data_IF_100405663953
#
_entry.id   IF_100405663953
#
_cell.length_a   1.000
_cell.length_b   1.000
_cell.length_c   1.000
_cell.angle_alpha   90.00
_cell.angle_beta   90.00
_cell.angle_gamma   90.00
#
_symmetry.space_group_name_H-M   'P 1'
#
loop_
_entity.id
_entity.type
_entity.pdbx_description
1 polymer ?
#
# COMPACT_ATOMS: atom_id res chain seq x y z
N UNK A 1 8.74 -18.79 13.61
CA UNK A 1 8.80 -17.10 14.65
C UNK A 1 7.56 -16.69 14.75
N UNK A 2 7.90 -16.19 16.21
CA UNK A 2 6.12 -15.50 16.61
C UNK A 2 5.33 -15.33 15.57
N UNK A 3 3.91 -15.48 15.59
CA UNK A 3 3.21 -14.84 14.06
C UNK A 3 2.81 -13.72 14.22
N UNK A 4 2.53 -13.59 15.80
CA UNK A 4 1.59 -12.34 16.28
C UNK A 4 2.48 -11.43 17.00
N UNK A 5 2.07 -9.59 16.01
CA UNK A 5 2.90 -8.76 16.66
C UNK A 5 2.08 -8.34 18.14
N UNK A 6 3.13 -7.57 18.86
CA UNK A 6 2.73 -7.77 20.76
C UNK A 6 2.85 -6.33 21.40
N UNK A 7 3.40 -5.82 19.86
CA UNK A 7 3.41 -4.17 20.04
C UNK A 7 3.81 -3.59 19.00
N UNK A 8 3.90 -2.15 18.73
CA UNK A 8 3.88 -1.49 17.59
C UNK A 8 5.28 -1.41 16.90
N UNK A 9 6.15 -1.44 17.53
CA UNK A 9 7.55 -2.09 16.93
C UNK A 9 7.56 -3.36 16.67
N UNK A 10 6.89 -4.22 16.83
CA UNK A 10 7.02 -5.92 15.82
C UNK A 10 5.49 -5.61 14.80
N UNK A 11 4.85 -4.52 15.17
CA UNK A 11 3.85 -3.95 14.09
C UNK A 11 4.97 -3.78 12.46
N UNK A 12 6.15 -2.56 13.01
CA UNK A 12 6.93 -2.24 11.57
C UNK A 12 8.10 -3.42 11.18
N UNK A 13 7.85 -4.55 11.80
CA UNK A 13 8.62 -5.57 11.72
C UNK A 13 7.97 -6.66 10.79
N UNK A 14 7.24 -6.14 10.87
CA UNK A 14 6.27 -7.95 10.47
C UNK A 14 6.85 -7.75 8.74
N UNK A 15 6.14 -9.38 8.54
CA UNK A 15 6.68 -9.52 7.04
C UNK A 15 5.83 -8.08 5.98
N UNK A 16 4.37 -8.25 6.37
CA UNK A 16 3.51 -7.71 6.01
C UNK A 16 3.87 -6.14 5.83
N UNK A 17 3.94 -5.24 6.76
CA UNK A 17 4.71 -4.29 6.55
C UNK A 17 6.00 -4.06 5.79
N UNK A 18 7.09 -4.85 5.90
CA UNK A 18 8.13 -4.92 5.28
C UNK A 18 7.94 -4.95 3.94
N UNK A 19 6.94 -5.54 3.34
CA UNK A 19 6.50 -5.93 2.14
C UNK A 19 5.88 -4.92 1.63
N UNK A 20 4.81 -4.29 1.73
CA UNK A 20 4.05 -2.89 1.24
C UNK A 20 5.19 -2.01 1.58
N UNK A 21 5.82 -1.41 2.52
CA UNK A 21 6.91 -0.33 2.79
C UNK A 21 8.27 -0.78 1.45
N UNK A 22 8.56 -1.95 1.46
CA UNK A 22 9.23 -2.23 -0.13
C UNK A 22 9.09 -1.39 -1.54
N UNK A 23 7.02 -2.14 -1.93
CA UNK A 23 6.58 -1.63 -2.83
C UNK A 23 6.07 -0.24 -2.83
N UNK A 24 5.94 0.65 -1.84
CA UNK A 24 5.94 1.98 -1.95
C UNK A 24 6.99 2.64 -1.68
N UNK A 25 8.63 1.98 -1.38
CA UNK A 25 9.38 2.48 -2.21
C UNK A 25 9.67 2.27 -3.68
N UNK A 26 9.39 1.22 -4.29
CA UNK A 26 9.27 0.79 -5.35
C UNK A 26 8.66 1.90 -6.61
N UNK A 27 7.72 2.05 -6.00
CA UNK A 27 6.60 3.21 -6.67
C UNK A 27 6.91 4.42 -6.36
N UNK A 28 7.74 5.02 -5.68
CA UNK A 28 8.47 6.13 -5.36
C UNK A 28 9.46 6.57 -6.25
N UNK A 29 9.85 5.50 -6.93
CA UNK A 29 11.01 5.11 -7.91
C UNK A 29 10.25 5.62 -9.33
N UNK A 30 8.93 5.33 -9.91
CA UNK A 30 8.08 5.52 -10.71
C UNK A 30 8.07 6.67 -11.29
N UNK A 31 7.92 7.01 -12.12
CA UNK A 31 6.89 7.97 -12.79
C UNK A 31 5.79 7.91 -13.10
N UNK A 32 5.04 9.37 -13.00
CA UNK A 32 3.89 9.51 -13.18
C UNK A 32 3.08 9.33 -14.17
N UNK A 33 3.71 8.52 -15.68
CA UNK A 33 3.30 7.31 -16.64
C UNK A 33 3.68 6.07 -16.03
N UNK A 34 4.16 5.84 -14.86
CA UNK A 34 4.41 4.29 -14.76
C UNK A 34 3.73 3.57 -13.47
N UNK A 35 3.12 4.36 -12.46
CA UNK A 35 2.57 3.94 -11.77
C UNK A 35 1.43 3.40 -12.16
N UNK A 36 0.13 3.97 -13.28
CA UNK A 36 -0.53 3.24 -13.80
C UNK A 36 -0.27 1.53 -14.38
N UNK A 37 0.31 2.04 -15.44
CA UNK A 37 1.65 0.40 -15.67
C UNK A 37 1.52 -0.44 -14.52
N UNK A 38 2.05 0.15 -13.64
CA UNK A 38 2.55 -0.93 -12.23
C UNK A 38 1.41 -1.77 -11.54
N UNK A 39 0.45 -0.94 -11.56
CA UNK A 39 -0.90 -1.14 -11.33
C UNK A 39 -1.30 -2.27 -12.22
N UNK A 40 -1.56 -1.61 -12.97
CA UNK A 40 -2.01 -2.58 -14.05
C UNK A 40 -1.70 -3.87 -14.24
N UNK A 41 -0.52 -3.80 -13.94
CA UNK A 41 1.16 -5.35 -14.20
C UNK A 41 0.03 -5.98 -13.06
N UNK A 42 0.18 -5.63 -12.05
CA UNK A 42 -0.10 -6.37 -10.57
C UNK A 42 -1.49 -6.80 -10.25
N UNK A 43 -2.53 -5.79 -11.25
CA UNK A 43 -4.13 -6.06 -11.25
C UNK A 43 -4.84 -7.28 -11.99
N UNK A 44 -3.99 -6.67 -13.06
CA UNK A 44 -4.85 -7.31 -14.46
C UNK A 44 -5.76 -6.18 -15.01
N UNK A 45 -5.76 -4.60 -14.01
CA UNK A 45 -6.73 -4.40 -14.57
C UNK A 45 -6.43 -2.44 -14.57
N UNK A 46 -6.76 -2.15 -15.73
CA UNK A 46 -6.41 -0.31 -15.54
C UNK A 46 -7.30 0.39 -14.79
N UNK A 47 -6.83 1.54 -14.34
CA UNK A 47 -7.19 2.24 -13.58
C UNK A 47 -8.46 3.31 -14.67
N UNK A 48 -9.87 3.12 -14.42
CA UNK A 48 -10.34 3.82 -15.36
C UNK A 48 -10.95 5.09 -14.60
N UNK A 49 -10.79 5.41 -13.49
CA UNK A 49 -11.09 6.75 -12.40
C UNK A 49 -10.44 7.00 -11.30
N UNK A 50 -10.43 8.12 -11.24
CA UNK A 50 -9.21 8.59 -9.95
C UNK A 50 -10.00 7.86 -8.57
N UNK A 51 -11.38 7.23 -8.31
CA UNK A 51 -11.69 6.42 -7.30
C UNK A 51 -11.28 5.35 -7.74
N UNK A 52 -11.12 4.51 -8.60
CA UNK A 52 -10.71 3.48 -8.59
C UNK A 52 -9.11 3.12 -8.68
N UNK A 53 -8.32 4.42 -8.64
CA UNK A 53 -6.76 4.31 -8.85
C UNK A 53 -6.26 3.82 -7.32
N UNK A 54 -7.75 4.26 -6.18
CA UNK A 54 -7.67 3.98 -4.15
C UNK A 54 -7.37 2.20 -4.54
N UNK A 55 -8.48 1.89 -4.91
CA UNK A 55 -8.80 0.32 -4.82
C UNK A 55 -8.00 -0.38 -5.30
N UNK A 56 -7.54 -0.11 -6.74
CA UNK A 56 -6.59 -0.97 -7.60
C UNK A 56 -4.70 -0.69 -6.73
N UNK A 57 -4.70 0.49 -6.63
CA UNK A 57 -3.36 0.81 -5.76
C UNK A 57 -3.41 -0.41 -4.37
N UNK A 58 -4.00 -0.56 -3.88
CA UNK A 58 -4.44 -1.70 -2.84
C UNK A 58 -4.55 -3.02 -2.70
N UNK A 59 -5.62 -3.21 -4.03
CA UNK A 59 -5.06 -4.05 -4.46
C UNK A 59 -3.57 -4.83 -5.34
N UNK A 60 -3.11 -4.17 -6.13
CA UNK A 60 -1.40 -4.15 -6.15
C UNK A 60 -0.54 -4.24 -4.90
N UNK A 61 -0.84 -3.37 -4.19
CA UNK A 61 -0.07 -3.63 -3.02
C UNK A 61 -0.13 -5.33 -2.12
N UNK A 62 -1.54 -5.70 -2.52
CA UNK A 62 -1.69 -7.23 -1.88
C UNK A 62 -1.53 -8.00 -2.41
N UNK A 63 -1.21 -7.82 -4.01
CA UNK A 63 -1.51 -9.02 -5.27
C UNK A 63 -0.05 -10.31 -4.71
N UNK A 64 1.02 -10.14 -3.99
CA UNK A 64 2.13 -11.18 -3.73
C UNK A 64 1.97 -11.49 -2.36
N UNK A 65 0.76 -10.49 -1.40
CA UNK A 65 1.10 -10.50 0.12
C UNK A 65 0.10 -10.99 0.60
N UNK A 66 0.46 -12.45 2.06
CA UNK A 66 -0.24 -13.10 2.49
C UNK A 66 -0.88 -12.43 3.72
N UNK A 67 -1.89 -12.07 3.73
CA UNK A 67 -2.44 -10.97 4.50
C UNK A 67 -2.92 -11.62 5.59
N UNK A 68 -3.00 -12.43 5.43
CA UNK A 68 -3.84 -13.43 6.67
C UNK A 68 -4.60 -12.78 7.73
N UNK A 69 -4.66 -11.66 9.29
CA UNK A 69 -5.68 -11.06 9.47
C UNK A 69 -4.80 -9.90 9.68
N UNK A 70 -4.12 -9.56 8.71
CA UNK A 70 -3.76 -8.31 8.41
C UNK A 70 -4.70 -7.29 7.66
N UNK A 71 -5.16 -6.24 7.68
CA UNK A 71 -5.77 -5.16 7.13
C UNK A 71 -4.94 -3.95 6.61
N UNK A 72 -5.23 -3.55 5.10
CA UNK A 72 -4.42 -2.43 4.75
C UNK A 72 -5.52 -1.52 4.02
N UNK A 73 -5.61 0.02 4.72
CA UNK A 73 -6.54 0.80 4.25
C UNK A 73 -6.06 2.14 3.89
N UNK A 74 -6.41 2.25 2.92
CA UNK A 74 -5.88 4.26 2.79
C UNK A 74 -6.51 5.42 4.21
N UNK A 75 -5.49 6.01 4.81
CA UNK A 75 -5.89 7.20 5.50
C UNK A 75 -5.55 8.72 4.75
N UNK A 76 -5.91 9.56 5.50
CA UNK A 76 -4.96 10.83 4.87
C UNK A 76 -3.65 10.91 5.07
N UNK A 77 -3.25 10.38 5.88
CA UNK A 77 -1.68 10.50 6.59
C UNK A 77 -0.75 9.50 6.14
N UNK A 78 -1.67 8.61 4.98
CA UNK A 78 -0.80 7.30 4.16
C UNK A 78 -1.50 6.09 4.19
N UNK A 79 -0.73 5.03 3.95
CA UNK A 79 -1.63 3.48 4.57
C UNK A 79 -1.35 2.99 5.91
N UNK A 80 -2.65 3.02 6.30
CA UNK A 80 -2.74 2.12 7.33
C UNK A 80 -3.10 0.45 7.38
N UNK A 81 -1.68 0.19 8.21
CA UNK A 81 -1.93 -1.62 8.19
C UNK A 81 -1.79 -1.64 9.54
N UNK A 82 -2.59 -2.83 9.73
CA UNK A 82 -3.53 -2.91 11.13
C UNK A 82 -3.48 -4.49 11.29
N UNK A 83 -3.43 -5.10 12.42
CA UNK A 83 -3.30 -6.78 13.08
C UNK A 83 -3.61 -7.20 14.25
N UNK A 84 -4.75 -7.63 14.81
CA UNK A 84 -5.32 -7.52 15.77
C UNK A 84 -5.81 -6.64 17.29
N UNK A 85 -6.04 -5.29 16.10
CA UNK A 85 -6.24 -4.42 17.62
C UNK A 85 -5.62 -3.03 17.53
N UNK A 86 -4.32 -3.96 16.94
CA UNK A 86 -2.95 -2.57 16.30
C UNK A 86 -2.94 -1.95 15.07
N UNK A 87 -2.43 -0.97 15.09
CA UNK A 87 -2.27 -0.67 13.70
C UNK A 87 -1.06 0.46 13.75
N UNK A 88 -0.57 0.89 12.74
CA UNK A 88 0.76 1.61 12.11
C UNK A 88 0.33 2.29 10.69
N UNK A 89 0.70 3.36 10.59
CA UNK A 89 1.05 3.96 9.37
C UNK A 89 2.09 4.22 8.66
N UNK A 90 2.20 3.60 7.52
CA UNK A 90 2.89 3.77 6.74
C UNK A 90 3.24 5.04 6.16
N UNK A 91 4.35 5.59 5.29
CA UNK A 91 4.24 7.20 4.56
C UNK A 91 4.02 6.56 3.16
N UNK A 92 3.43 7.38 2.53
CA UNK A 92 2.98 7.45 1.05
C UNK A 92 3.51 8.58 0.28
N UNK A 93 5.12 7.76 -0.90
CA UNK A 93 5.25 9.13 -1.66
C UNK A 93 4.53 10.32 -2.51
N UNK A 94 4.95 11.03 -2.37
CA UNK A 94 4.32 12.55 -3.29
C UNK A 94 3.80 11.95 -4.53
N UNK A 95 4.34 10.95 -5.02
CA UNK A 95 3.91 10.92 -6.54
C UNK A 95 3.02 10.15 -6.57
N UNK A 96 2.57 9.05 -5.84
CA UNK A 96 1.22 7.70 -5.26
C UNK A 96 0.47 9.10 -4.85
N UNK A 97 0.50 10.12 -3.92
CA UNK A 97 -0.61 10.99 -3.50
C UNK A 97 -1.13 11.40 -4.87
N UNK A 98 0.17 12.50 -5.33
CA UNK A 98 -0.32 12.53 -6.76
C UNK A 98 -1.22 12.48 -7.85
N UNK A 99 -0.90 11.19 -8.02
CA UNK A 99 -1.34 10.58 -8.69
C UNK A 99 -3.31 9.90 -7.95
N UNK A 100 -3.61 9.40 -6.94
CA UNK A 100 -4.26 9.80 -6.31
C UNK A 100 -5.46 10.67 -6.45
N UNK A 101 -4.94 12.07 -5.74
CA UNK A 101 -5.24 13.26 -5.89
C UNK A 101 -4.96 14.00 -6.76
N UNK A 102 -4.85 13.82 -8.13
CA UNK A 102 -4.05 14.96 -8.73
C UNK A 102 -4.77 16.87 -8.72
N UNK A 103 -3.91 17.67 -8.50
CA UNK A 103 -4.79 18.78 -8.36
C UNK A 103 -5.69 18.95 -9.50
N UNK A 104 -6.67 19.58 -9.20
CA UNK A 104 -7.77 19.47 -10.60
C UNK A 104 -7.07 20.89 -11.49
#
# INVERSE_FOLDING_TARGET
>A
MNTRPKDFTDLYLAPVAIRVDADLEELASESAKGLPLWIAMRTDREPSSVEDRRTLLIESLLHDTEMHNWELAWVPRGLELGHDGHRIVLGVPDNVRDYLFPAG
#
